data_IF_076834868493
#
_entry.id   IF_076834868493
#
_cell.length_a   1.000
_cell.length_b   1.000
_cell.length_c   1.000
_cell.angle_alpha   90.00
_cell.angle_beta   90.00
_cell.angle_gamma   90.00
#
_symmetry.space_group_name_H-M   'P 1'
#
loop_
_entity.id
_entity.type
_entity.pdbx_description
1 polymer ?
#
# COMPACT_ATOMS: atom_id res chain seq x y z
N UNK A 1 -27.58 19.92 13.39
CA UNK A 1 -26.46 20.42 12.03
C UNK A 1 -26.26 19.11 11.75
N UNK A 2 -26.41 18.38 10.20
CA UNK A 2 -25.89 17.55 9.56
C UNK A 2 -24.21 17.24 10.02
N UNK A 3 -23.74 16.71 10.49
CA UNK A 3 -22.35 15.98 10.57
C UNK A 3 -21.60 16.04 8.86
N UNK A 4 -20.88 17.17 8.69
CA UNK A 4 -21.02 17.17 7.30
C UNK A 4 -18.91 16.29 7.31
N UNK A 5 -18.77 15.34 8.30
CA UNK A 5 -17.77 14.72 8.00
C UNK A 5 -17.55 13.74 7.14
N UNK A 6 -16.72 13.63 5.97
CA UNK A 6 -16.63 12.57 4.85
C UNK A 6 -16.04 11.70 5.99
N UNK A 7 -15.79 10.30 6.20
CA UNK A 7 -15.50 9.17 6.62
C UNK A 7 -14.16 8.83 5.33
N UNK A 8 -13.09 8.11 6.09
CA UNK A 8 -12.04 7.68 5.07
C UNK A 8 -12.33 6.45 4.16
N UNK A 9 -11.94 6.11 3.37
CA UNK A 9 -12.44 4.68 2.94
C UNK A 9 -11.18 3.96 2.90
N UNK A 10 -11.28 2.89 3.52
CA UNK A 10 -10.22 2.23 3.88
C UNK A 10 -10.04 0.78 3.33
N UNK A 11 -8.92 0.29 2.77
CA UNK A 11 -8.16 -0.29 1.54
C UNK A 11 -7.38 -1.43 2.45
N UNK A 12 -7.57 -2.81 1.94
CA UNK A 12 -6.81 -3.84 2.06
C UNK A 12 -6.60 -4.17 1.01
N UNK A 13 -5.10 -4.66 1.02
CA UNK A 13 -4.71 -5.94 -0.03
C UNK A 13 -3.30 -6.46 0.96
N UNK A 14 -3.26 -7.43 -0.19
CA UNK A 14 -2.75 -8.54 0.20
C UNK A 14 -1.47 -8.80 -1.02
N UNK A 15 -0.04 -9.31 -0.61
CA UNK A 15 0.96 -10.03 -2.00
C UNK A 15 1.90 -10.74 -1.04
N UNK A 16 2.34 -11.79 -1.49
CA UNK A 16 3.39 -12.63 -1.04
C UNK A 16 4.44 -11.98 -1.04
N UNK A 17 5.23 -11.96 0.47
CA UNK A 17 6.64 -11.74 0.57
C UNK A 17 7.59 -13.42 0.30
N UNK A 18 8.24 -13.34 -0.86
CA UNK A 18 9.78 -14.39 -0.66
C UNK A 18 10.28 -14.30 0.32
N UNK A 19 10.21 -15.87 0.88
CA UNK A 19 10.94 -16.12 2.75
C UNK A 19 11.90 -15.83 2.51
N UNK A 20 13.00 -15.66 1.79
CA UNK A 20 14.43 -15.30 2.22
C UNK A 20 14.72 -14.03 2.04
N UNK A 21 13.59 -12.86 1.49
CA UNK A 21 13.84 -11.47 1.26
C UNK A 21 13.20 -11.29 2.64
N UNK A 22 12.78 -11.19 3.89
CA UNK A 22 11.94 -11.00 4.92
C UNK A 22 12.59 -10.15 5.58
N UNK A 23 14.33 -10.02 5.46
CA UNK A 23 14.99 -9.43 6.45
C UNK A 23 15.57 -8.15 5.51
N UNK A 24 15.32 -8.08 4.20
CA UNK A 24 15.67 -6.81 3.69
C UNK A 24 14.10 -6.04 3.17
N UNK A 25 13.22 -6.88 3.04
CA UNK A 25 12.03 -6.31 3.22
C UNK A 25 12.00 -5.30 4.63
N UNK A 26 12.16 -5.83 5.58
CA UNK A 26 11.83 -4.90 6.81
C UNK A 26 12.74 -4.09 7.08
N UNK A 27 14.15 -3.84 6.45
CA UNK A 27 15.16 -3.16 6.68
C UNK A 27 14.74 -1.71 5.55
N UNK A 28 14.66 -2.65 4.53
CA UNK A 28 13.72 -0.97 3.37
C UNK A 28 12.69 -0.39 4.11
N UNK A 29 11.72 -0.85 4.50
CA UNK A 29 10.15 -0.60 5.41
C UNK A 29 10.86 0.49 6.77
N UNK A 30 11.79 -0.35 7.63
CA UNK A 30 12.64 0.59 8.68
C UNK A 30 13.06 1.51 7.99
N UNK A 31 13.20 2.54 6.97
CA UNK A 31 13.76 3.46 6.55
C UNK A 31 12.88 3.96 5.47
N UNK A 32 12.08 3.68 4.89
CA UNK A 32 11.44 4.69 3.71
C UNK A 32 11.74 5.17 3.49
N UNK A 33 12.07 5.58 2.25
CA UNK A 33 12.68 6.88 1.70
C UNK A 33 11.86 8.44 2.02
N UNK A 34 11.82 9.35 2.22
CA UNK A 34 11.18 10.99 2.66
C UNK A 34 10.15 11.22 1.73
N UNK A 35 10.67 11.20 0.28
CA UNK A 35 9.66 11.41 -0.53
C UNK A 35 9.21 10.14 -0.96
N UNK A 36 9.07 8.93 -0.84
CA UNK A 36 7.77 8.40 -0.72
C UNK A 36 7.02 8.36 0.16
N UNK A 37 7.36 8.78 1.51
CA UNK A 37 6.43 8.61 2.36
C UNK A 37 5.43 10.23 1.97
N UNK A 38 5.94 11.46 1.77
CA UNK A 38 5.49 12.58 0.49
C UNK A 38 4.72 12.19 -0.39
N UNK A 39 5.20 11.45 -1.63
CA UNK A 39 4.14 11.14 -2.19
C UNK A 39 2.92 10.41 -1.77
N UNK A 40 3.06 9.36 -0.96
CA UNK A 40 1.83 8.65 -0.48
C UNK A 40 1.00 9.69 0.27
N UNK A 41 1.27 10.49 1.50
CA UNK A 41 0.84 11.51 1.67
C UNK A 41 -0.15 12.54 0.89
N UNK A 42 0.67 13.24 -0.30
CA UNK A 42 0.04 13.87 -1.00
C UNK A 42 -1.27 13.15 -2.10
N UNK A 43 -0.75 11.87 -2.09
CA UNK A 43 -1.99 10.72 -2.57
C UNK A 43 -3.15 11.09 -1.59
N UNK A 44 -3.65 11.64 -0.86
CA UNK A 44 -4.71 11.43 0.69
C UNK A 44 -4.85 9.79 1.35
N UNK A 45 -3.09 9.44 1.68
CA UNK A 45 -3.26 7.88 1.78
C UNK A 45 -2.92 8.38 3.29
N UNK A 46 -3.86 7.72 4.39
CA UNK A 46 -3.17 8.02 5.73
C UNK A 46 -3.17 6.39 6.63
N UNK A 47 -2.89 6.63 7.97
CA UNK A 47 -2.83 5.07 8.85
C UNK A 47 -2.06 4.03 8.01
N UNK A 48 -1.49 4.05 7.11
CA UNK A 48 -0.80 2.98 5.98
C UNK A 48 0.15 2.29 6.83
N UNK A 49 -0.14 0.52 7.36
CA UNK A 49 -0.10 -0.21 7.64
C UNK A 49 0.09 -1.32 7.04
N UNK A 50 1.66 -1.88 7.38
CA UNK A 50 2.71 -3.06 6.35
C UNK A 50 2.57 -4.27 7.39
N UNK A 51 1.42 -5.53 7.45
CA UNK A 51 1.72 -6.71 8.42
C UNK A 51 2.66 -7.42 7.78
N UNK A 52 2.99 -8.91 8.39
CA UNK A 52 3.69 -9.60 7.82
C UNK A 52 2.94 -11.23 8.68
N UNK A 53 2.68 -12.08 7.96
CA UNK A 53 2.21 -13.18 8.51
C UNK A 53 3.29 -14.75 7.75
N UNK A 54 4.25 -14.68 8.94
CA UNK A 54 5.55 -15.68 8.76
C UNK A 54 4.53 -16.82 8.36
N UNK A 55 3.75 -17.51 8.36
CA UNK A 55 3.14 -18.50 8.70
C UNK A 55 2.53 -19.44 6.67
N UNK A 56 2.01 -18.12 6.28
CA UNK A 56 1.76 -17.95 4.75
C UNK A 56 2.78 -16.86 3.82
N UNK A 57 3.41 -16.39 4.47
CA UNK A 57 4.59 -15.57 3.78
C UNK A 57 3.90 -14.47 3.24
N UNK A 58 2.69 -14.04 4.01
CA UNK A 58 2.23 -13.14 3.43
C UNK A 58 2.30 -11.66 4.02
N UNK A 59 2.66 -10.58 3.25
CA UNK A 59 2.05 -9.30 3.46
C UNK A 59 0.79 -8.86 3.26
N UNK A 60 0.11 -8.24 4.58
CA UNK A 60 -1.73 -6.97 4.90
C UNK A 60 -0.75 -6.23 4.57
N UNK A 61 -1.69 -5.24 3.59
CA UNK A 61 -1.75 -3.93 3.56
C UNK A 61 -2.81 -3.07 4.21
N UNK A 62 -2.57 -2.02 5.14
CA UNK A 62 -4.35 -1.73 5.53
C UNK A 62 -3.95 0.12 5.49
N UNK A 63 -4.56 0.78 4.59
CA UNK A 63 -4.70 2.03 4.25
C UNK A 63 -5.82 2.83 4.70
N UNK A 64 -5.82 4.02 5.08
CA UNK A 64 -7.35 5.12 4.72
C UNK A 64 -7.03 6.17 3.61
N UNK A 65 -8.05 6.21 3.13
CA UNK A 65 -7.63 7.22 1.53
C UNK A 65 -8.87 8.42 1.90
N UNK A 66 -8.69 9.37 1.98
CA UNK A 66 -9.56 10.56 2.46
C UNK A 66 -9.36 11.59 1.00
N UNK A 67 -8.91 11.50 0.30
CA UNK A 67 -9.31 12.28 -0.87
C UNK A 67 -10.59 11.53 -1.77
N UNK A 68 -11.13 12.74 -3.04
CA UNK A 68 -11.97 12.84 -3.39
C UNK A 68 -12.42 11.59 -4.82
N UNK A 69 -10.56 11.35 -5.44
CA UNK A 69 -10.60 10.22 -6.97
C UNK A 69 -9.35 9.44 -6.60
N UNK A 70 -9.37 8.55 -5.85
CA UNK A 70 -8.79 7.37 -5.61
C UNK A 70 -8.01 6.92 -7.00
N UNK A 71 -8.50 6.93 -8.59
CA UNK A 71 -7.94 6.50 -9.16
C UNK A 71 -6.58 7.42 -10.29
N UNK A 72 -6.98 8.56 -9.48
CA UNK A 72 -6.17 10.34 -10.18
C UNK A 72 -4.92 10.04 -8.91
N UNK A 73 -5.30 9.84 -7.89
CA UNK A 73 -4.11 9.54 -6.46
C UNK A 73 -3.30 8.60 -6.85
N UNK A 74 -4.04 7.06 -6.91
CA UNK A 74 -3.11 5.91 -7.35
C UNK A 74 -2.24 5.98 -8.70
N UNK A 75 -2.74 6.62 -10.06
CA UNK A 75 -2.05 6.77 -10.72
C UNK A 75 -1.15 8.03 -10.73
N UNK A 76 -0.62 8.80 -9.94
CA UNK A 76 0.07 9.77 -9.38
C UNK A 76 0.40 9.46 -8.77
N UNK A 77 0.37 8.29 -8.05
CA UNK A 77 1.48 7.90 -6.91
C UNK A 77 2.39 6.76 -8.20
N UNK A 78 1.95 6.00 -9.42
CA UNK A 78 2.41 5.31 -10.08
C UNK A 78 2.77 5.90 -11.00
N UNK A 79 3.03 7.27 -11.91
CA UNK A 79 3.70 7.76 -12.39
C UNK A 79 5.07 8.64 -11.40
N UNK A 80 4.90 8.56 -10.87
CA UNK A 80 6.14 9.02 -9.96
C UNK A 80 7.34 8.68 -9.97
N UNK A 81 8.06 9.15 -10.36
CA UNK A 81 10.02 8.70 -10.68
C UNK A 81 10.49 8.19 -9.28
N UNK A 82 10.23 8.67 -8.21
CA UNK A 82 10.90 8.11 -7.17
C UNK A 82 10.07 6.86 -6.67
N UNK A 83 9.01 6.78 -6.64
CA UNK A 83 7.84 5.65 -6.34
C UNK A 83 8.82 3.92 -7.06
N UNK A 84 8.54 4.79 -8.79
CA UNK A 84 9.32 3.42 -9.40
C UNK A 84 10.76 2.91 -8.59
N UNK A 85 11.76 3.92 -8.53
CA UNK A 85 12.71 3.58 -7.63
C UNK A 85 12.72 2.99 -6.50
N UNK A 86 11.64 3.49 -5.99
CA UNK A 86 11.16 2.23 -4.34
C UNK A 86 11.02 1.12 -4.99
N UNK A 87 10.22 0.97 -6.03
CA UNK A 87 9.54 0.05 -6.26
C UNK A 87 10.52 -0.97 -7.06
N UNK A 88 11.49 -0.47 -7.92
CA UNK A 88 12.83 -1.59 -8.21
C UNK A 88 13.86 -1.93 -6.86
N UNK A 89 13.11 -2.15 -5.87
CA UNK A 89 14.17 -2.54 -4.12
C UNK A 89 12.92 -3.15 -3.97
N UNK A 90 12.14 -2.92 -3.71
CA UNK A 90 10.35 -3.78 -2.86
C UNK A 90 10.58 -5.10 -3.58
N UNK A 91 9.54 -4.46 -4.80
CA UNK A 91 9.06 -5.66 -6.23
C UNK A 91 10.07 -6.92 -6.13
N UNK A 92 11.45 -7.14 -6.39
CA UNK A 92 12.23 -8.50 -6.12
C UNK A 92 12.12 -8.82 -4.67
N UNK A 93 11.52 -8.32 -3.47
CA UNK A 93 11.18 -9.19 -2.10
C UNK A 93 9.62 -9.71 -2.76
N UNK A 94 9.01 -9.22 -3.29
CA UNK A 94 7.48 -9.56 -3.27
C UNK A 94 7.25 -10.78 -4.38
N UNK A 95 6.19 -11.51 -4.21
CA UNK A 95 5.80 -11.76 -5.58
C UNK A 95 3.67 -12.12 -5.50
N UNK A 96 3.55 -11.47 -6.66
CA UNK A 96 2.08 -10.67 -7.06
C UNK A 96 0.90 -12.51 -6.91
N UNK A 97 -0.12 -12.28 -6.87
CA UNK A 97 -0.90 -13.09 -6.58
C UNK A 97 -1.77 -13.19 -8.07
N UNK A 98 -2.09 -12.43 -9.11
CA UNK A 98 -2.67 -11.77 -9.73
C UNK A 98 -1.80 -11.20 -11.37
N UNK A 99 -0.65 -10.78 -10.68
CA UNK A 99 -0.07 -10.22 -12.01
C UNK A 99 0.53 -10.70 -12.82
N UNK A 100 0.45 -10.54 -14.07
CA UNK A 100 1.04 -11.71 -14.97
C UNK A 100 2.45 -11.25 -15.81
N UNK A 101 2.15 -9.30 -15.95
CA UNK A 101 3.26 -8.97 -16.72
C UNK A 101 4.74 -8.19 -16.10
N UNK A 102 5.41 -7.31 -16.94
CA UNK A 102 6.48 -7.10 -16.05
C UNK A 102 6.70 -6.13 -14.77
N UNK A 103 7.48 -6.17 -14.34
CA UNK A 103 7.07 -5.50 -12.81
C UNK A 103 6.61 -4.39 -13.09
N UNK A 104 5.57 -3.52 -12.11
CA UNK A 104 4.86 -2.23 -12.00
C UNK A 104 6.10 -1.14 -12.12
N UNK A 105 7.29 -0.84 -11.75
CA UNK A 105 8.39 -0.24 -12.05
C UNK A 105 9.06 -0.02 -13.35
N UNK A 106 8.83 -1.17 -14.03
CA UNK A 106 9.10 -0.88 -15.47
C UNK A 106 8.30 -0.33 -16.73
N UNK A 107 6.86 -0.43 -16.06
CA UNK A 107 5.80 0.23 -16.60
C UNK A 107 5.16 -1.17 -17.05
N UNK A 108 5.19 -2.10 -16.97
CA UNK A 108 4.26 -3.41 -17.05
C UNK A 108 2.70 -3.43 -17.09
N UNK A 109 2.02 -3.99 -17.45
CA UNK A 109 0.57 -4.42 -16.99
C UNK A 109 -0.04 -5.38 -17.10
N UNK A 110 -0.69 -6.18 -16.08
CA UNK A 110 -1.07 -7.36 -16.13
C UNK A 110 -1.80 -7.74 -14.86
N UNK A 111 -2.90 -6.98 -14.46
CA UNK A 111 -3.65 -6.96 -13.40
C UNK A 111 -3.38 -6.42 -12.09
N UNK A 112 -3.38 -6.67 -11.04
CA UNK A 112 -3.09 -5.84 -9.37
C UNK A 112 -1.95 -6.62 -8.99
N UNK A 113 -1.00 -5.49 -9.09
CA UNK A 113 0.00 -6.32 -7.96
C UNK A 113 0.41 -6.78 -6.80
N UNK A 114 -0.87 -5.71 -6.38
CA UNK A 114 -0.93 -6.05 -4.43
C UNK A 114 -2.64 -6.93 -4.66
N UNK A 115 -3.42 -7.70 -4.41
CA UNK A 115 -4.27 -8.27 -4.86
C UNK A 115 -5.58 -7.55 -3.85
N UNK A 116 -6.67 -6.85 -3.96
CA UNK A 116 -7.44 -5.45 -3.29
C UNK A 116 -8.25 -7.25 -2.81
N UNK A 117 -8.68 -6.42 -0.97
CA UNK A 117 -9.29 -7.21 -0.24
C UNK A 117 -10.21 -6.66 -0.18
N UNK A 118 -11.88 -7.26 0.13
CA UNK A 118 -13.34 -6.50 0.58
C UNK A 118 -13.31 -6.19 2.37
N UNK A 119 -13.81 -5.46 2.58
CA UNK A 119 -13.90 -4.73 3.78
C UNK A 119 -15.20 -5.35 4.84
N UNK A 120 -15.02 -6.56 5.39
CA UNK A 120 -16.05 -6.70 5.62
C UNK A 120 -16.78 -6.47 6.74
N UNK A 121 -15.80 -5.14 7.90
CA UNK A 121 -16.39 -5.18 9.32
C UNK A 121 -15.06 -3.77 9.31
N UNK A 122 -15.82 -2.88 9.79
CA UNK A 122 -15.20 -1.86 10.75
C UNK A 122 -16.21 -1.33 11.96
N UNK A 123 -15.50 -1.00 13.19
CA UNK A 123 -16.26 -0.96 13.98
C UNK A 123 -17.20 0.35 14.66
N UNK A 124 -16.78 1.25 13.79
CA UNK A 124 -17.21 2.83 13.57
C UNK A 124 -16.10 3.92 14.23
N UNK A 125 -15.42 3.34 14.78
CA UNK A 125 -14.74 3.98 15.65
C UNK A 125 -13.62 4.86 14.93
N UNK A 126 -13.00 5.58 15.23
CA UNK A 126 -12.04 7.07 14.43
C UNK A 126 -10.43 5.95 14.77
N UNK A 127 -9.40 5.96 13.80
CA UNK A 127 -8.13 5.76 14.52
C UNK A 127 -7.81 5.95 15.71
N UNK A 128 -7.81 5.51 16.53
CA UNK A 128 -7.45 5.76 18.62
C UNK A 128 -5.93 6.62 18.30
N UNK A 129 -6.39 8.12 19.19
CA UNK A 129 -5.41 8.66 19.26
C UNK A 129 -5.52 8.67 21.11
N UNK A 130 -4.98 8.02 21.88
CA UNK A 130 -4.05 8.28 23.47
C UNK A 130 -2.94 8.85 23.67
N UNK A 131 -2.78 9.61 24.80
CA UNK A 131 -1.70 10.03 25.86
C UNK A 131 -1.38 9.37 26.69
#
# INVERSE_FOLDING_TARGET
MASNHKTAKRLGSVIKLKPEMYQQYKELHAAVWPEILKRIYDSNIRNYTIYYDKHHHLLFSHMEYIGDDLEKDMAAIGNDPMTKKWWKVTEPCQESLEWTGPPPSEGGEGGNWWSPMEEMFHDGHPATHYH
#
